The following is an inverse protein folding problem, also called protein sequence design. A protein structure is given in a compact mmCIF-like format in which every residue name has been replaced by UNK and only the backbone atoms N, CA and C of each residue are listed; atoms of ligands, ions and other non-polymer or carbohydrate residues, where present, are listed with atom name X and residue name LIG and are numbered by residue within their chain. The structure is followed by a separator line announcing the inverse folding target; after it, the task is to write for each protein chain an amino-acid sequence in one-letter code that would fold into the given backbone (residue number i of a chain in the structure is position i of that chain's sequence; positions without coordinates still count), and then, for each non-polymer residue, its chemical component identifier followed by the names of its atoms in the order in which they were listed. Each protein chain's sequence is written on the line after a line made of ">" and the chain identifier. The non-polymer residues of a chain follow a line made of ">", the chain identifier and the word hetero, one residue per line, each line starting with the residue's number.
data_IF_531384664187
#
_entry.id   IF_531384664187
#
_cell.length_a   1.000
_cell.length_b   1.000
_cell.length_c   1.000
_cell.angle_alpha   90.00
_cell.angle_beta   90.00
_cell.angle_gamma   90.00
#
_symmetry.space_group_name_H-M   'P 1'
#
loop_
_entity.id
_entity.type
_entity.pdbx_description
1 polymer ?
#
# COMPACT_ATOMS: atom_id res chain seq x y z
N UNK A 1 9.35 4.79 -15.54
CA UNK A 1 9.09 5.12 -13.76
C UNK A 1 9.07 6.74 -13.64
N UNK A 2 7.89 7.53 -13.24
CA UNK A 2 7.48 8.60 -13.21
C UNK A 2 8.30 8.75 -11.88
N UNK A 3 9.00 9.82 -11.65
CA UNK A 3 9.89 10.50 -10.39
C UNK A 3 9.15 11.82 -10.51
N UNK A 4 8.96 12.36 -9.32
CA UNK A 4 8.60 13.51 -9.05
C UNK A 4 9.66 14.50 -7.99
N UNK A 5 10.22 15.07 -8.23
CA UNK A 5 11.43 15.67 -8.08
C UNK A 5 11.60 15.98 -5.81
N UNK A 6 10.24 16.17 -5.32
CA UNK A 6 9.82 16.05 -4.35
C UNK A 6 9.67 15.49 -3.62
N UNK A 7 9.54 14.42 -3.92
CA UNK A 7 9.70 13.48 -2.61
C UNK A 7 9.97 13.25 -1.34
N UNK A 8 11.06 13.23 -1.27
CA UNK A 8 11.46 13.66 0.37
C UNK A 8 11.23 14.39 0.81
N UNK A 9 10.73 15.67 0.56
CA UNK A 9 9.82 16.75 1.72
C UNK A 9 8.52 16.16 1.59
N UNK A 10 7.68 16.02 0.85
CA UNK A 10 6.23 15.17 0.88
C UNK A 10 6.71 13.85 2.06
N UNK A 11 7.37 13.12 1.96
CA UNK A 11 7.48 11.89 2.98
C UNK A 11 7.88 12.61 4.53
N UNK A 12 8.83 13.20 4.47
CA UNK A 12 8.77 14.04 5.92
C UNK A 12 7.71 14.98 6.21
N UNK A 13 6.73 15.37 5.44
CA UNK A 13 5.53 16.32 6.15
C UNK A 13 4.75 14.82 6.86
N UNK A 14 4.50 13.76 5.70
CA UNK A 14 3.97 12.76 6.36
C UNK A 14 3.74 12.06 7.35
N UNK A 15 5.24 12.00 7.32
CA UNK A 15 5.78 11.39 9.04
C UNK A 15 5.45 12.97 9.83
N UNK A 16 5.85 14.04 10.01
CA UNK A 16 5.06 15.22 10.59
C UNK A 16 4.03 15.28 11.09
N UNK A 17 2.92 14.95 10.21
CA UNK A 17 1.58 14.70 10.66
C UNK A 17 1.57 13.62 11.21
N UNK A 18 1.67 12.21 11.08
CA UNK A 18 1.72 11.29 11.92
C UNK A 18 1.79 11.28 13.42
N UNK A 19 3.25 12.46 13.59
CA UNK A 19 3.66 12.14 14.85
C UNK A 19 3.18 13.54 15.65
N UNK A 20 2.26 14.62 14.71
CA UNK A 20 1.32 15.28 15.37
C UNK A 20 0.56 14.49 15.79
N UNK A 21 -0.40 13.77 15.39
CA UNK A 21 -1.31 13.28 15.29
C UNK A 21 -1.31 12.15 16.66
N UNK A 22 0.00 11.27 16.66
CA UNK A 22 0.80 10.85 18.21
C UNK A 22 0.37 12.11 19.04
N UNK A 23 1.38 13.24 18.99
CA UNK A 23 0.94 13.95 19.95
C UNK A 23 -0.10 14.26 20.69
N UNK A 24 -0.52 14.94 19.68
CA UNK A 24 -2.26 15.71 20.27
C UNK A 24 -2.87 14.18 20.73
N UNK A 25 -2.93 12.69 20.36
CA UNK A 25 -3.58 11.47 21.12
C UNK A 25 -2.88 11.33 22.48
N UNK A 26 -2.05 11.30 22.62
CA UNK A 26 -1.36 10.81 24.00
C UNK A 26 -1.51 11.91 25.02
N UNK A 27 -2.46 13.06 24.96
CA UNK A 27 -2.41 13.94 25.80
C UNK A 27 -4.04 13.01 26.62
N UNK A 28 -4.78 12.92 25.64
CA UNK A 28 -6.19 11.88 26.03
C UNK A 28 -5.72 10.79 26.83
N UNK A 29 -4.78 9.93 25.81
CA UNK A 29 -4.80 8.66 26.05
C UNK A 29 -3.17 8.37 26.04
N UNK A 30 -2.82 8.17 27.92
CA UNK A 30 -1.51 8.31 27.80
C UNK A 30 -0.33 7.47 27.90
N UNK A 31 -1.19 6.40 27.68
CA UNK A 31 -0.07 4.99 27.12
C UNK A 31 0.13 5.18 25.93
N UNK A 32 -0.29 6.06 24.89
CA UNK A 32 -0.17 6.16 23.03
C UNK A 32 1.65 6.78 23.49
N UNK A 33 2.29 6.09 22.42
CA UNK A 33 3.67 6.16 22.37
C UNK A 33 3.70 6.24 20.43
N UNK A 34 3.03 5.50 19.92
CA UNK A 34 3.00 5.90 18.61
C UNK A 34 1.49 5.12 17.90
N UNK A 35 1.70 5.45 16.87
CA UNK A 35 0.01 4.84 16.06
C UNK A 35 0.12 3.20 16.25
N UNK A 36 0.59 2.70 16.11
CA UNK A 36 0.58 1.08 16.68
C UNK A 36 -0.14 0.91 17.51
N UNK A 37 -0.06 1.77 19.00
CA UNK A 37 -0.35 1.80 20.28
C UNK A 37 -2.16 1.62 20.05
N UNK A 38 -2.54 2.15 18.94
CA UNK A 38 -4.30 2.59 18.50
C UNK A 38 -5.00 1.82 18.05
N UNK A 39 -5.98 1.45 18.60
CA UNK A 39 -6.98 1.01 17.42
C UNK A 39 -7.75 2.26 16.65
N UNK A 40 -8.72 1.70 15.88
CA UNK A 40 -9.39 2.46 14.57
C UNK A 40 -11.02 2.87 15.92
N UNK A 41 -11.27 2.21 16.64
CA UNK A 41 -12.13 2.76 17.87
C UNK A 41 -11.65 3.72 18.74
N UNK A 42 -10.10 3.97 18.88
CA UNK A 42 -9.53 4.76 19.51
C UNK A 42 -9.74 6.04 19.16
N UNK A 43 -9.35 6.10 17.83
CA UNK A 43 -9.19 7.04 16.63
C UNK A 43 -10.69 7.99 16.79
N UNK A 44 -11.91 7.30 16.19
CA UNK A 44 -12.64 7.54 16.29
C UNK A 44 -13.42 8.43 17.36
N UNK A 45 -13.04 7.87 18.64
CA UNK A 45 -13.65 8.39 19.86
C UNK A 45 -12.59 9.27 20.14
N UNK A 46 -11.61 9.32 20.34
CA UNK A 46 -10.50 10.54 21.07
C UNK A 46 -10.04 11.47 19.95
N UNK A 47 -10.02 11.24 18.56
CA UNK A 47 -9.44 11.55 17.33
C UNK A 47 -10.14 12.67 16.77
N UNK A 48 -11.66 13.22 16.99
CA UNK A 48 -12.88 13.55 16.41
C UNK A 48 -12.37 14.98 16.40
N UNK A 49 -11.64 16.03 17.53
CA UNK A 49 -11.03 17.24 17.02
C UNK A 49 -9.54 17.54 16.68
N UNK A 50 -9.19 16.22 16.29
CA UNK A 50 -7.51 16.73 14.76
C UNK A 50 -7.94 17.34 13.94
N UNK A 51 -6.85 17.92 13.56
CA UNK A 51 -7.06 18.79 12.17
C UNK A 51 -6.98 17.36 11.21
N UNK A 52 -7.89 17.59 10.01
CA UNK A 52 -8.71 17.01 9.27
C UNK A 52 -7.77 16.11 8.40
N UNK A 53 -6.57 16.88 8.32
CA UNK A 53 -5.61 16.39 7.54
C UNK A 53 -4.66 15.11 8.72
N UNK A 54 -4.53 15.33 10.03
CA UNK A 54 -3.98 14.96 11.03
C UNK A 54 -4.71 13.70 11.35
N UNK A 55 -5.71 13.42 11.32
CA UNK A 55 -6.68 12.12 11.74
C UNK A 55 -6.79 11.82 10.26
N UNK A 56 -6.74 12.14 8.66
CA UNK A 56 -6.78 11.31 7.86
C UNK A 56 -5.25 10.37 7.74
N UNK A 57 -3.94 10.84 8.28
CA UNK A 57 -2.95 10.41 8.30
C UNK A 57 -2.88 8.63 9.76
N UNK A 58 -3.43 9.42 10.60
CA UNK A 58 -3.82 8.66 11.41
C UNK A 58 -4.51 7.82 11.07
N UNK A 59 -5.62 7.22 10.27
CA UNK A 59 -6.30 6.13 9.89
C UNK A 59 -5.61 5.90 9.12
N UNK A 60 -5.01 6.32 8.41
CA UNK A 60 -3.83 5.11 7.39
C UNK A 60 -3.19 4.37 7.54
N UNK A 61 -2.38 5.01 8.79
CA UNK A 61 -1.17 4.21 9.58
C UNK A 61 -2.29 3.01 10.47
N UNK A 62 -3.21 3.71 11.34
CA UNK A 62 -3.87 2.42 12.12
C UNK A 62 -4.36 1.37 10.86
N UNK A 63 -5.19 1.75 10.48
CA UNK A 63 -6.07 0.92 9.60
C UNK A 63 -4.82 -0.31 8.29
N UNK A 64 -3.88 0.41 8.34
CA UNK A 64 -3.14 -0.50 7.40
C UNK A 64 -1.96 -1.34 8.74
N UNK A 65 -1.77 -0.83 10.00
CA UNK A 65 -1.41 -1.88 10.45
C UNK A 65 -2.79 -2.99 10.90
N UNK A 66 -3.75 -2.54 11.20
CA UNK A 66 -4.49 -3.92 11.09
C UNK A 66 -4.65 -5.21 9.70
N UNK A 67 -4.69 -4.40 9.29
CA UNK A 67 -4.83 -4.77 7.05
C UNK A 67 -3.36 -5.63 7.19
N UNK A 68 -2.38 -5.46 7.74
CA UNK A 68 -0.91 -6.38 7.41
C UNK A 68 -1.69 -7.39 8.36
N UNK A 69 -1.96 -7.58 9.55
CA UNK A 69 -2.11 -8.72 10.14
C UNK A 69 -3.96 -9.23 9.72
N UNK A 70 -4.43 -9.03 8.40
CA UNK A 70 -5.63 -9.72 8.25
C UNK A 70 -4.98 -10.31 7.18
N UNK A 71 -3.97 -9.59 6.19
CA UNK A 71 -3.49 -10.47 5.18
C UNK A 71 -2.72 -11.30 5.44
N UNK A 72 -1.62 -11.08 6.47
CA UNK A 72 -0.69 -12.75 6.96
C UNK A 72 -2.29 -13.71 7.22
N UNK A 73 -3.56 -13.45 7.89
CA UNK A 73 -4.16 -14.25 7.98
C UNK A 73 -4.91 -15.03 6.67
N UNK A 74 -4.86 -13.95 5.52
CA UNK A 74 -5.59 -14.47 4.79
C UNK A 74 -4.14 -15.20 4.00
N UNK A 75 -3.11 -15.05 3.92
CA UNK A 75 -2.47 -15.71 3.17
C UNK A 75 -1.82 -17.42 4.10
N UNK A 76 -1.78 -17.19 5.40
CA UNK A 76 -1.93 -18.67 6.24
C UNK A 76 -3.21 -19.51 5.95
N UNK A 77 -4.42 -18.86 5.43
CA UNK A 77 -5.42 -19.55 4.97
C UNK A 77 -5.48 -19.91 3.47
N UNK A 78 -4.48 -19.21 2.84
CA UNK A 78 -4.74 -19.63 1.45
C UNK A 78 -6.07 -18.71 0.80
N UNK A 79 -5.99 -17.97 1.25
CA UNK A 79 -7.40 -17.00 0.96
C UNK A 79 -6.71 -15.91 0.12
N UNK A 80 -6.46 -16.22 -1.42
CA UNK A 80 -5.74 -15.38 -2.21
C UNK A 80 -7.12 -14.28 -2.69
N UNK A 81 -8.36 -14.25 -2.73
CA UNK A 81 -9.19 -13.09 -3.09
C UNK A 81 -9.59 -12.45 -1.97
N UNK A 82 -9.50 -12.48 -0.66
CA UNK A 82 -9.35 -12.17 0.78
C UNK A 82 -8.10 -10.51 0.72
N UNK A 83 -7.07 -11.62 0.55
CA UNK A 83 -5.54 -10.63 0.38
C UNK A 83 -5.63 -9.97 -0.42
N UNK A 84 -6.20 -10.13 -2.33
CA UNK A 84 -6.24 -8.91 -2.96
C UNK A 84 -7.06 -7.98 -2.94
N UNK A 85 -8.38 -8.24 -1.96
CA UNK A 85 -8.90 -6.93 -1.21
C UNK A 85 -8.62 -6.16 -0.66
N UNK A 86 -7.33 -6.72 0.36
CA UNK A 86 -6.48 -5.84 1.40
C UNK A 86 -5.78 -5.14 0.56
N UNK A 87 -5.28 -5.43 -0.74
CA UNK A 87 -4.17 -5.05 -1.39
C UNK A 87 -5.13 -3.72 -1.98
N UNK A 88 -6.11 -3.57 -2.32
CA UNK A 88 -7.05 -3.07 -3.25
C UNK A 88 -7.47 -1.67 -2.20
N UNK A 89 -7.93 -1.95 -0.96
CA UNK A 89 -8.08 -1.41 0.31
C UNK A 89 -7.01 -0.24 0.64
N UNK A 90 -5.70 -1.24 0.81
CA UNK A 90 -4.91 -0.26 1.09
C UNK A 90 -3.98 1.17 -0.12
N UNK A 91 -4.66 0.05 -1.12
CA UNK A 91 -3.69 1.43 -2.20
C UNK A 91 -5.39 2.66 -1.82
N UNK A 92 -6.59 2.35 -1.76
CA UNK A 92 -7.33 3.59 -1.34
C UNK A 92 -6.67 3.95 -0.28
N UNK A 93 -5.95 3.28 0.66
CA UNK A 93 -6.33 4.49 2.14
C UNK A 93 -4.93 4.80 1.76
N UNK A 94 -3.56 4.50 0.65
CA UNK A 94 -2.67 5.43 0.15
C UNK A 94 -2.79 6.42 -0.76
N UNK A 95 -3.96 6.75 -1.19
CA UNK A 95 -4.40 7.81 -2.29
C UNK A 95 -4.58 8.67 -1.35
N UNK A 96 -6.29 8.53 -0.51
CA UNK A 96 -7.35 8.86 -0.18
C UNK A 96 -6.67 9.87 1.66
N UNK A 97 -6.59 8.53 2.32
CA UNK A 97 -6.11 9.20 3.65
C UNK A 97 -4.62 9.94 3.93
N UNK A 98 -3.36 8.72 3.09
CA UNK A 98 -1.67 9.14 3.36
C UNK A 98 -1.82 10.09 2.15
N UNK A 99 -2.38 10.27 0.66
CA UNK A 99 -2.63 11.18 -0.22
C UNK A 99 -1.09 10.64 -0.80
N UNK A 100 -0.13 9.93 -0.96
CA UNK A 100 1.58 9.20 -1.00
C UNK A 100 0.89 8.78 -2.93
N UNK A 101 -0.14 8.74 -3.12
CA UNK A 101 -0.24 8.00 -4.56
C UNK A 101 -0.10 9.23 -6.13
N UNK A 102 -0.35 8.99 -6.88
CA UNK A 102 -0.29 10.07 -7.99
C UNK A 102 -1.23 9.31 -9.23
N UNK A 103 -1.85 10.48 -10.37
CA UNK A 103 -2.52 9.73 -11.59
C UNK A 103 -2.09 8.59 -12.00
N UNK A 104 -0.74 8.61 -12.32
CA UNK A 104 -0.52 7.74 -13.09
C UNK A 104 -0.09 5.77 -12.70
N UNK A 105 -0.12 6.27 -11.05
CA UNK A 105 -0.29 4.64 -9.83
C UNK A 105 -1.26 4.68 -9.87
N UNK A 106 -2.49 5.54 -9.81
CA UNK A 106 -3.68 4.96 -9.74
C UNK A 106 -4.61 4.57 -10.82
N UNK A 107 -4.21 5.26 -12.17
CA UNK A 107 -4.75 4.36 -13.18
C UNK A 107 -3.96 2.87 -13.68
N UNK A 108 -2.29 3.17 -13.20
CA UNK A 108 -1.84 1.87 -13.45
C UNK A 108 -2.91 0.38 -12.99
N UNK A 109 -3.01 0.88 -11.08
CA UNK A 109 -4.33 0.26 -10.58
C UNK A 109 -5.83 -0.13 -10.65
N UNK A 110 -6.01 1.10 -11.80
CA UNK A 110 -7.26 0.83 -11.96
C UNK A 110 -7.30 -0.01 -13.17
N UNK A 111 -6.66 -0.11 -13.85
CA UNK A 111 -6.49 -1.10 -15.51
C UNK A 111 -5.91 -2.59 -14.35
N UNK A 112 -5.32 -2.31 -13.89
CA UNK A 112 -4.91 -3.89 -13.08
C UNK A 112 -6.23 -4.72 -12.45
N UNK A 113 -6.97 -3.54 -11.79
CA UNK A 113 -8.20 -4.06 -11.37
C UNK A 113 -9.37 -4.66 -12.01
N UNK A 114 -9.17 -4.27 -12.90
CA UNK A 114 -10.49 -4.13 -14.23
C UNK A 114 -10.24 -5.50 -15.11
N UNK A 115 -8.80 -6.21 -15.21
CA UNK A 115 -8.06 -6.61 -15.95
C UNK A 115 -8.28 -8.36 -15.62
N UNK A 116 -8.60 -9.17 -16.66
CA UNK A 116 -9.20 -10.68 -16.10
C UNK A 116 -8.04 -11.30 -14.80
N UNK A 117 -8.40 -12.27 -14.08
CA UNK A 117 -6.92 -12.96 -13.27
C UNK A 117 -6.52 -12.38 -12.46
N UNK A 118 -6.34 -11.22 -11.90
CA UNK A 118 -6.25 -10.23 -10.84
C UNK A 118 -7.36 -10.40 -9.69
N UNK A 119 -5.96 -10.49 -8.52
CA UNK A 119 -6.57 -10.92 -7.32
C UNK A 119 -6.92 -9.57 -6.32
N UNK A 120 -5.83 -8.88 -6.56
CA UNK A 120 -5.45 -7.22 -6.45
C UNK A 120 -4.18 -6.33 -7.00
N UNK A 121 -4.81 -5.47 -6.46
CA UNK A 121 -3.68 -4.24 -7.22
C UNK A 121 -3.15 -3.07 -6.08
N UNK A 122 -1.98 -2.62 -5.81
CA UNK A 122 -1.63 -1.66 -5.23
C UNK A 122 -0.45 -0.80 -5.36
N UNK A 123 -0.46 0.64 -5.14
CA UNK A 123 1.26 1.03 -5.50
C UNK A 123 1.95 0.40 -4.44
N UNK A 124 3.25 0.75 -4.24
CA UNK A 124 4.22 0.27 -3.49
C UNK A 124 5.69 0.70 -3.49
N UNK A 125 5.78 0.91 -2.72
CA UNK A 125 7.47 1.73 -2.09
C UNK A 125 6.99 3.45 -1.34
N UNK A 126 7.73 4.93 -1.43
CA UNK A 126 7.28 5.74 -0.97
C UNK A 126 6.13 6.64 -1.50
N UNK A 127 6.17 6.07 -2.83
CA UNK A 127 4.80 6.99 -3.53
C UNK A 127 5.32 8.19 -4.43
N UNK A 128 4.59 9.11 -4.19
CA UNK A 128 4.65 9.81 -5.78
C UNK A 128 5.33 9.83 -7.13
N UNK A 129 5.11 8.77 -7.54
CA UNK A 129 5.66 7.81 -8.73
C UNK A 129 6.00 6.71 -7.83
N UNK A 130 6.72 5.82 -8.83
CA UNK A 130 7.28 4.70 -8.33
C UNK A 130 6.65 3.23 -9.15
N UNK A 131 6.15 2.59 -8.61
CA UNK A 131 5.68 1.10 -9.17
C UNK A 131 4.11 0.56 -8.55
N UNK A 132 3.36 -0.15 -8.80
CA UNK A 132 2.40 -0.79 -8.38
C UNK A 132 3.25 -2.52 -8.42
N UNK A 133 2.12 -3.24 -7.52
CA UNK A 133 2.48 -4.69 -7.30
C UNK A 133 1.14 -4.87 -7.16
N UNK A 134 1.06 -6.16 -8.47
CA UNK A 134 -0.43 -6.72 -8.80
C UNK A 134 -0.28 -8.52 -8.38
N UNK A 135 -1.33 -9.51 -7.95
CA UNK A 135 -1.12 -10.31 -7.44
C UNK A 135 -2.51 -10.88 -8.68
N UNK A 136 -2.01 -11.89 -9.05
CA UNK A 136 -2.73 -12.15 -10.41
C UNK A 136 -2.55 -13.78 -10.31
N UNK A 137 -2.98 -14.73 -11.09
CA UNK A 137 -3.71 -16.32 -11.49
C UNK A 137 -2.26 -16.34 -12.51
N UNK A 138 -1.38 -17.58 -12.19
CA UNK A 138 0.09 -17.81 -13.20
C UNK A 138 -0.41 -17.89 -14.38
N UNK A 139 -1.58 -18.66 -14.87
CA UNK A 139 -2.07 -18.69 -16.00
C UNK A 139 -2.26 -17.49 -16.63
N UNK A 140 -2.88 -16.93 -16.15
CA UNK A 140 -3.81 -15.63 -16.93
C UNK A 140 -2.42 -14.54 -16.55
N UNK A 141 -1.16 -14.41 -16.34
CA UNK A 141 -0.15 -13.36 -16.41
C UNK A 141 0.38 -12.97 -17.35
N UNK A 142 0.34 -13.61 -18.64
CA UNK A 142 0.45 -12.90 -19.91
C UNK A 142 -0.48 -11.95 -20.81
N UNK A 143 -1.78 -12.86 -20.42
CA UNK A 143 -3.08 -11.88 -20.47
C UNK A 143 -3.34 -10.40 -19.88
N UNK A 144 -2.96 -10.50 -18.90
CA UNK A 144 -3.16 -9.68 -17.71
C UNK A 144 -1.85 -8.50 -18.57
N UNK A 145 -0.64 -8.64 -18.62
CA UNK A 145 0.32 -7.62 -18.80
C UNK A 145 0.36 -7.17 -19.83
N UNK A 146 -0.41 -8.15 -21.16
CA UNK A 146 -0.19 -7.14 -22.73
C UNK A 146 -1.46 -6.68 -22.65
N UNK A 147 -2.50 -6.89 -21.83
CA UNK A 147 -4.26 -5.89 -21.68
C UNK A 147 -3.61 -4.84 -20.27
N UNK A 148 -3.02 -4.52 -19.98
CA UNK A 148 -2.53 -3.72 -18.59
C UNK A 148 -1.69 -2.67 -19.43
N UNK A 149 -0.64 -2.85 -20.05
CA UNK A 149 0.48 -2.48 -20.79
C UNK A 149 -0.27 -1.66 -21.90
N UNK A 150 -1.32 -2.32 -22.47
CA UNK A 150 -1.97 -1.97 -23.99
C UNK A 150 -2.57 -0.57 -23.32
N UNK A 151 -3.79 -0.65 -21.95
CA UNK A 151 -4.61 0.19 -21.67
C UNK A 151 -3.73 1.57 -20.95
N UNK A 152 -2.98 1.13 -20.57
CA UNK A 152 -1.93 2.24 -20.04
C UNK A 152 -1.18 2.89 -20.70
N UNK A 153 -1.03 2.13 -21.67
CA UNK A 153 -0.26 2.91 -23.16
C UNK A 153 -1.21 3.76 -23.77
N UNK A 154 -2.51 3.30 -24.07
CA UNK A 154 -3.54 4.53 -24.73
C UNK A 154 -4.15 5.57 -23.73
N UNK A 155 -3.87 5.97 -22.67
CA UNK A 155 -4.50 6.35 -21.66
C UNK A 155 -3.44 7.59 -21.49
N UNK A 156 -1.80 7.25 -20.95
CA UNK A 156 -1.04 8.21 -20.78
C UNK A 156 0.49 8.39 -21.84
N UNK A 157 0.01 7.99 -23.30
CA UNK A 157 0.98 7.67 -24.38
C UNK A 157 2.73 6.80 -23.52
N UNK A 158 2.39 6.43 -22.16
CA UNK A 158 3.67 5.55 -21.89
C UNK A 158 3.55 4.36 -21.76
N UNK A 159 4.53 3.58 -22.20
CA UNK A 159 4.82 2.27 -22.24
C UNK A 159 5.26 1.71 -20.95
N UNK A 160 4.67 1.14 -20.06
CA UNK A 160 5.17 0.50 -18.97
C UNK A 160 6.42 -0.55 -18.82
N UNK A 161 6.76 -0.98 -18.12
CA UNK A 161 7.82 -1.46 -17.88
C UNK A 161 7.52 -2.71 -17.07
N UNK A 162 7.14 -3.43 -17.19
CA UNK A 162 6.51 -5.08 -16.44
C UNK A 162 7.43 -6.21 -16.01
N UNK A 163 7.74 -6.31 -14.97
CA UNK A 163 8.53 -7.18 -14.35
C UNK A 163 7.42 -8.54 -13.56
N UNK A 164 7.25 -9.55 -14.15
CA UNK A 164 6.78 -10.95 -13.70
C UNK A 164 7.82 -11.97 -12.47
N UNK A 165 6.80 -11.69 -11.77
CA UNK A 165 7.93 -12.91 -10.46
C UNK A 165 7.56 -13.57 -9.64
N UNK A 166 8.10 -14.58 -9.05
CA UNK A 166 7.12 -15.69 -8.86
C UNK A 166 7.67 -15.69 -7.17
N UNK A 167 6.53 -15.93 -6.26
CA UNK A 167 6.88 -16.01 -4.72
C UNK A 167 7.91 -16.90 -4.48
N UNK A 168 8.77 -17.07 -3.66
CA UNK A 168 9.93 -17.52 -3.35
C UNK A 168 10.12 -17.99 -1.86
N UNK A 169 10.97 -18.61 -1.48
CA UNK A 169 11.02 -18.66 0.17
C UNK A 169 11.64 -17.38 0.84
N UNK A 170 11.17 -17.05 1.56
CA UNK A 170 11.90 -15.91 2.79
C UNK A 170 13.00 -15.71 2.78
N UNK A 171 13.46 -14.38 3.32
CA UNK A 171 15.01 -14.28 4.08
C UNK A 171 15.63 -15.43 4.75
N UNK A 172 16.48 -16.33 4.89
CA UNK A 172 17.13 -17.39 5.50
C UNK A 172 18.36 -16.90 5.74
N UNK A 173 19.08 -17.44 6.96
CA UNK A 173 20.08 -17.41 6.87
C UNK A 173 20.97 -18.43 6.33
N UNK A 174 22.22 -18.00 5.81
CA UNK A 174 23.29 -18.84 4.84
C UNK A 174 24.27 -19.12 6.26
N UNK A 175 23.83 -20.46 6.64
CA UNK A 175 25.10 -21.09 7.28
C UNK A 175 26.49 -21.25 6.86
N UNK A 176 27.49 -21.00 7.21
CA UNK A 176 28.77 -21.19 6.04
C UNK A 176 28.96 -22.72 6.24
N UNK A 177 28.67 -23.44 5.00
CA UNK A 177 29.06 -24.93 5.22
C UNK A 177 27.65 -25.72 4.04
N UNK A 178 26.88 -25.10 3.60
CA UNK A 178 25.94 -25.58 3.11
C UNK A 178 26.12 -25.54 1.03
N UNK A 179 27.24 -24.95 1.03
CA UNK A 179 27.83 -24.62 -0.34
C UNK A 179 28.76 -26.06 -0.63
N UNK A 180 27.83 -27.62 -0.98
CA UNK A 180 28.27 -28.46 -1.71
C UNK A 180 27.60 -28.47 -2.34
#
# INVERSE_FOLDING_TARGET
>A
MVKHRLAGSEYNKRRSECEEGVHLLAQRLPNVHALRDLSMADLESDGRDLPEVVYRRCRHVISENARVLQAKTALENEDLSHFGELMNESHCSLRDDYEVSCEELDLMVEFAREAHGVYGARMTGGGFGGCTINLVKAELCADFTDSVAREYKKSTGVSPEIYVSRTAAGVSEVVAGSLS
#
